data_IF_237060478782
#
_entry.id   IF_237060478782
#
_cell.length_a   1.000
_cell.length_b   1.000
_cell.length_c   1.000
_cell.angle_alpha   90.00
_cell.angle_beta   90.00
_cell.angle_gamma   90.00
#
_symmetry.space_group_name_H-M   'P 1'
#
loop_
_entity.id
_entity.type
_entity.pdbx_description
1 polymer ?
#
# COMPACT_ATOMS: atom_id res chain seq x y z
N UNK A 1 61.20 -24.46 -17.56
CA UNK A 1 59.83 -24.18 -18.00
C UNK A 1 58.52 -24.65 -16.86
N UNK A 2 58.32 -25.46 -16.59
CA UNK A 2 56.79 -26.28 -16.08
C UNK A 2 56.51 -25.08 -15.06
N UNK A 3 57.47 -24.73 -13.72
CA UNK A 3 56.97 -23.81 -12.99
C UNK A 3 56.25 -22.77 -13.25
N UNK A 4 56.50 -21.73 -14.62
CA UNK A 4 55.94 -21.08 -14.66
C UNK A 4 54.33 -21.18 -15.18
N UNK A 5 54.42 -22.28 -15.93
CA UNK A 5 53.24 -23.30 -16.75
C UNK A 5 52.10 -23.26 -15.57
N UNK A 6 51.83 -24.11 -14.41
CA UNK A 6 51.75 -24.38 -13.29
C UNK A 6 51.42 -22.74 -12.97
N UNK A 7 52.01 -21.63 -12.71
CA UNK A 7 51.60 -20.42 -12.01
C UNK A 7 50.89 -19.68 -12.98
N UNK A 8 50.66 -19.97 -14.38
CA UNK A 8 49.51 -19.48 -15.29
C UNK A 8 48.74 -20.42 -14.78
N UNK A 9 48.56 -21.26 -15.16
CA UNK A 9 47.03 -22.66 -15.15
C UNK A 9 46.50 -22.05 -14.02
N UNK A 10 47.23 -21.70 -12.46
CA UNK A 10 46.30 -21.47 -11.21
C UNK A 10 46.07 -20.48 -11.44
N UNK A 11 46.27 -19.46 -11.88
CA UNK A 11 46.16 -17.75 -11.73
C UNK A 11 44.63 -17.54 -12.71
N UNK A 12 45.00 -18.47 -14.03
CA UNK A 12 43.99 -18.90 -15.01
C UNK A 12 42.69 -19.25 -14.00
N UNK A 13 42.81 -20.74 -13.46
CA UNK A 13 41.57 -21.49 -12.64
C UNK A 13 41.03 -20.29 -11.67
N UNK A 14 41.95 -19.49 -10.60
CA UNK A 14 41.48 -18.35 -9.87
C UNK A 14 40.38 -17.57 -10.69
N UNK A 15 41.00 -17.18 -11.49
CA UNK A 15 40.20 -16.23 -12.26
C UNK A 15 38.92 -16.54 -12.90
N UNK A 16 38.59 -17.93 -13.44
CA UNK A 16 37.74 -18.49 -13.64
C UNK A 16 37.03 -18.83 -13.26
N UNK A 17 37.21 -19.41 -11.82
CA UNK A 17 36.23 -19.66 -10.49
C UNK A 17 35.22 -18.04 -10.04
N UNK A 18 36.24 -17.21 -9.98
CA UNK A 18 35.74 -15.73 -9.49
C UNK A 18 34.67 -15.19 -10.75
N UNK A 19 35.07 -15.74 -11.71
CA UNK A 19 33.90 -15.30 -12.54
C UNK A 19 32.84 -16.03 -13.05
N UNK A 20 32.39 -17.33 -12.52
CA UNK A 20 31.66 -18.14 -12.41
C UNK A 20 31.12 -17.96 -11.28
N UNK A 21 31.31 -17.48 -10.42
CA UNK A 21 30.75 -16.86 -8.82
C UNK A 21 30.41 -16.13 -8.78
N UNK A 22 30.61 -14.85 -9.77
CA UNK A 22 30.28 -13.47 -10.02
C UNK A 22 28.55 -13.72 -10.92
N UNK A 23 28.92 -14.38 -11.71
CA UNK A 23 28.08 -14.94 -12.63
C UNK A 23 26.73 -15.83 -12.44
N UNK A 24 26.65 -16.38 -11.49
CA UNK A 24 25.46 -16.88 -10.67
C UNK A 24 24.39 -15.77 -10.62
N UNK A 25 23.65 -16.39 -11.02
CA UNK A 25 22.20 -15.15 -10.53
C UNK A 25 22.11 -15.79 -8.84
N UNK A 26 22.44 -14.82 -8.12
CA UNK A 26 21.96 -14.96 -6.60
C UNK A 26 20.53 -15.83 -6.79
N UNK A 27 19.99 -16.58 -6.53
CA UNK A 27 18.58 -17.22 -6.47
C UNK A 27 17.64 -15.71 -5.58
N UNK A 28 18.57 -15.67 -4.88
CA UNK A 28 17.72 -13.82 -4.25
C UNK A 28 16.96 -12.78 -5.20
N UNK A 29 17.76 -12.55 -6.68
CA UNK A 29 16.86 -11.79 -7.46
C UNK A 29 15.85 -12.13 -7.67
N UNK A 30 15.52 -12.94 -8.43
CA UNK A 30 14.22 -14.01 -8.58
C UNK A 30 13.30 -14.08 -7.68
N UNK A 31 13.94 -14.62 -6.42
CA UNK A 31 12.69 -14.55 -5.28
C UNK A 31 12.16 -12.85 -4.98
N UNK A 32 13.12 -11.91 -4.70
CA UNK A 32 13.35 -10.37 -4.44
C UNK A 32 12.09 -9.86 -5.80
N UNK A 33 12.47 -10.18 -6.79
CA UNK A 33 11.22 -10.00 -7.90
C UNK A 33 10.12 -10.10 -7.63
N UNK A 34 9.72 -11.73 -7.49
CA UNK A 34 8.53 -12.10 -6.71
C UNK A 34 7.89 -11.29 -6.13
N UNK A 35 8.64 -11.57 -4.46
CA UNK A 35 8.27 -10.79 -3.31
C UNK A 35 7.90 -9.52 -3.48
N UNK A 36 8.70 -8.70 -4.01
CA UNK A 36 8.29 -7.08 -4.79
C UNK A 36 7.33 -7.43 -5.62
N UNK A 37 7.29 -7.89 -6.54
CA UNK A 37 5.58 -7.83 -7.30
C UNK A 37 4.40 -8.13 -6.60
N UNK A 38 4.38 -9.19 -5.40
CA UNK A 38 3.19 -9.67 -4.58
C UNK A 38 2.98 -8.80 -3.39
N UNK A 39 4.15 -7.91 -2.96
CA UNK A 39 4.22 -6.56 -2.73
C UNK A 39 3.31 -5.38 -2.83
N UNK A 40 3.88 -5.38 -4.15
CA UNK A 40 3.24 -4.68 -5.40
C UNK A 40 1.53 -4.65 -4.97
N UNK A 41 1.23 -5.53 -5.66
CA UNK A 41 -0.28 -5.85 -5.42
C UNK A 41 -0.91 -5.84 -4.57
N UNK A 42 -0.78 -6.41 -3.51
CA UNK A 42 -0.92 -6.28 -2.08
C UNK A 42 -1.11 -4.93 -1.34
N UNK A 43 0.00 -4.14 -1.60
CA UNK A 43 -0.32 -2.43 -0.76
C UNK A 43 -1.37 -1.86 -2.33
N UNK A 44 -1.21 -1.99 -3.25
CA UNK A 44 -2.22 -1.62 -4.20
C UNK A 44 -3.68 -2.33 -4.16
N UNK A 45 -3.72 -3.34 -3.66
CA UNK A 45 -4.98 -4.06 -3.15
C UNK A 45 -5.51 -3.42 -1.74
N UNK A 46 -4.91 -2.93 -0.91
CA UNK A 46 -5.15 -2.43 -0.04
C UNK A 46 -5.27 -0.77 0.18
N UNK A 47 -4.41 -0.21 -0.91
CA UNK A 47 -4.78 1.15 -0.78
C UNK A 47 -6.39 1.03 -2.11
N UNK A 48 -6.54 0.54 -2.60
CA UNK A 48 -7.97 0.31 -3.66
C UNK A 48 -8.94 0.55 -2.80
N UNK A 49 -9.07 -0.90 -2.05
CA UNK A 49 -9.57 -1.24 -0.85
C UNK A 49 -10.17 -0.02 0.05
N UNK A 50 -9.09 0.80 0.45
CA UNK A 50 -9.25 2.36 1.41
C UNK A 50 -9.88 2.86 0.92
N UNK A 51 -9.73 3.12 -0.87
CA UNK A 51 -10.20 4.33 -1.39
C UNK A 51 -11.36 3.79 -1.56
N UNK A 52 -12.10 2.93 -1.55
CA UNK A 52 -13.48 2.13 -1.80
C UNK A 52 -14.35 2.75 -0.81
N UNK A 53 -14.00 2.33 0.47
CA UNK A 53 -14.51 2.85 1.63
C UNK A 53 -14.69 4.04 1.64
N UNK A 54 -13.36 4.80 1.46
CA UNK A 54 -13.59 6.35 1.64
C UNK A 54 -14.64 7.15 0.73
N UNK A 55 -14.50 6.50 -0.61
CA UNK A 55 -16.07 6.95 -1.06
C UNK A 55 -16.97 6.29 -0.51
N UNK A 56 -17.44 5.40 0.41
CA UNK A 56 -18.90 4.74 0.63
C UNK A 56 -18.85 5.74 2.24
N UNK A 57 -17.95 5.75 2.46
CA UNK A 57 -18.30 6.67 3.74
C UNK A 57 -18.56 8.23 3.47
N UNK A 58 -18.07 9.02 2.58
CA UNK A 58 -18.49 10.07 1.93
C UNK A 58 -20.15 10.06 1.80
N UNK A 59 -20.33 8.74 1.25
CA UNK A 59 -21.88 9.14 0.57
C UNK A 59 -22.50 8.92 2.01
N UNK A 60 -22.21 8.12 2.77
CA UNK A 60 -22.94 7.84 4.10
C UNK A 60 -23.00 9.12 5.06
N UNK A 61 -22.15 9.62 5.17
CA UNK A 61 -22.12 10.94 5.93
C UNK A 61 -22.80 11.85 5.89
N UNK A 62 -22.58 12.31 3.94
CA UNK A 62 -23.27 13.41 3.12
C UNK A 62 -25.22 12.74 3.43
N UNK A 63 -25.54 11.86 3.21
CA UNK A 63 -27.00 11.31 3.27
C UNK A 63 -27.26 11.39 4.95
N UNK A 64 -26.63 10.98 6.30
CA UNK A 64 -26.47 11.25 7.20
C UNK A 64 -26.68 12.64 7.52
N UNK A 65 -26.30 13.81 6.91
CA UNK A 65 -25.68 15.21 7.39
C UNK A 65 -27.71 15.54 6.65
N UNK A 66 -27.74 15.60 5.75
CA UNK A 66 -29.12 15.72 4.96
C UNK A 66 -30.38 15.11 5.69
N UNK A 67 -30.09 14.20 6.18
CA UNK A 67 -31.09 13.52 6.79
C UNK A 67 -31.12 14.38 8.36
N UNK A 68 -30.02 14.58 9.03
CA UNK A 68 -30.06 15.19 10.06
C UNK A 68 -30.75 16.58 10.01
N UNK A 69 -30.58 17.42 8.53
CA UNK A 69 -31.45 18.60 8.60
C UNK A 69 -32.65 18.21 8.39
N UNK A 70 -33.02 17.54 7.28
CA UNK A 70 -34.26 16.86 7.25
C UNK A 70 -35.46 16.66 8.34
N UNK A 71 -34.73 15.99 9.10
CA UNK A 71 -35.40 15.78 10.09
C UNK A 71 -35.49 16.66 11.53
N UNK A 72 -34.77 17.75 11.69
CA UNK A 72 -34.84 18.75 12.29
C UNK A 72 -35.83 20.17 12.00
N UNK A 73 -35.59 20.42 10.50
CA UNK A 73 -36.53 21.19 9.89
C UNK A 73 -38.00 20.73 10.13
N UNK A 74 -38.16 19.69 9.90
CA UNK A 74 -39.73 18.78 9.85
C UNK A 74 -40.26 18.84 11.23
N UNK A 75 -39.16 18.74 12.00
CA UNK A 75 -39.67 19.11 13.74
C UNK A 75 -40.34 17.41 14.16
N UNK A 76 -40.37 16.70 13.78
CA UNK A 76 -41.04 15.12 13.41
C UNK A 76 -39.50 14.52 14.89
N UNK A 77 -38.09 14.69 14.96
CA UNK A 77 -37.30 14.39 15.84
C UNK A 77 -35.93 15.15 15.69
N UNK A 78 -36.18 16.46 16.74
CA UNK A 78 -35.40 17.42 16.31
C UNK A 78 -34.00 16.58 17.25
N UNK A 79 -34.12 16.31 18.52
CA UNK A 79 -32.89 15.76 19.35
C UNK A 79 -31.84 14.87 18.15
N UNK A 80 -32.77 13.72 17.45
CA UNK A 80 -31.96 12.77 16.76
C UNK A 80 -31.56 13.55 15.00
N UNK A 81 -32.10 14.50 15.14
CA UNK A 81 -32.15 15.05 13.66
C UNK A 81 -30.32 15.91 14.12
N UNK A 82 -30.35 16.63 14.72
CA UNK A 82 -29.35 17.67 15.84
C UNK A 82 -27.79 16.30 16.15
N UNK A 83 -28.44 15.40 16.18
CA UNK A 83 -27.03 14.23 16.40
C UNK A 83 -26.82 13.77 15.29
N UNK A 84 -27.65 13.72 14.41
CA UNK A 84 -27.12 13.08 13.30
C UNK A 84 -25.94 13.78 11.45
N UNK A 85 -26.16 15.35 12.51
CA UNK A 85 -25.75 16.22 11.71
C UNK A 85 -24.50 16.41 12.38
N UNK A 86 -24.24 16.07 13.32
CA UNK A 86 -22.90 15.99 14.27
C UNK A 86 -22.02 15.18 14.02
N UNK A 87 -22.66 14.25 13.97
CA UNK A 87 -22.13 12.71 13.88
C UNK A 87 -21.52 12.98 12.21
N UNK A 88 -22.54 13.42 11.04
CA UNK A 88 -22.56 13.94 10.08
C UNK A 88 -20.51 15.33 9.97
N UNK A 89 -20.65 15.68 10.35
CA UNK A 89 -19.73 16.34 10.68
C UNK A 89 -18.08 15.87 10.96
N UNK A 90 -18.46 15.36 12.23
CA UNK A 90 -17.42 14.66 12.99
C UNK A 90 -16.66 13.59 11.97
N UNK A 91 -17.65 12.57 11.74
CA UNK A 91 -17.37 11.85 10.31
C UNK A 91 -16.81 12.08 9.10
N UNK A 92 -16.85 13.30 8.51
CA UNK A 92 -16.41 13.86 7.31
C UNK A 92 -15.14 14.63 7.80
N UNK A 93 -15.04 15.45 9.00
CA UNK A 93 -13.50 16.03 9.14
C UNK A 93 -12.93 14.88 9.79
N UNK A 94 -12.87 13.50 10.10
CA UNK A 94 -12.35 12.20 10.18
C UNK A 94 -11.89 11.64 9.10
N UNK A 95 -12.67 11.59 8.10
CA UNK A 95 -12.24 10.75 7.20
C UNK A 95 -11.53 11.54 6.04
N UNK A 96 -11.56 13.22 6.26
CA UNK A 96 -11.09 13.85 5.07
C UNK A 96 -9.97 13.76 5.61
N UNK A 97 -9.62 14.14 7.14
CA UNK A 97 -8.25 13.91 7.68
C UNK A 97 -7.56 12.59 7.04
N UNK A 98 -7.86 11.35 7.60
CA UNK A 98 -7.39 10.07 6.96
C UNK A 98 -7.60 10.28 5.74
N UNK A 99 -8.36 10.56 4.79
CA UNK A 99 -7.99 10.67 3.47
C UNK A 99 -6.77 11.63 3.16
N UNK A 100 -6.53 12.62 3.21
CA UNK A 100 -5.42 13.80 3.64
C UNK A 100 -4.08 12.98 4.05
N UNK A 101 -4.37 11.75 4.96
CA UNK A 101 -3.02 11.18 4.66
C UNK A 101 -2.60 9.83 4.06
N UNK A 102 -3.12 9.85 2.62
CA UNK A 102 -2.83 8.55 2.22
C UNK A 102 -2.35 8.90 0.53
#
# INVERSE_FOLDING_TARGET
>A
MEARKTIFLAIFLITFFAAIVRGQPTGSDFLDTIISEVETVIVNGLKRMLVAIIKIARIAYLLMGIAGVLMWASGYAVGRGKQLIVGAIVIAVLLEALSGSI
#
